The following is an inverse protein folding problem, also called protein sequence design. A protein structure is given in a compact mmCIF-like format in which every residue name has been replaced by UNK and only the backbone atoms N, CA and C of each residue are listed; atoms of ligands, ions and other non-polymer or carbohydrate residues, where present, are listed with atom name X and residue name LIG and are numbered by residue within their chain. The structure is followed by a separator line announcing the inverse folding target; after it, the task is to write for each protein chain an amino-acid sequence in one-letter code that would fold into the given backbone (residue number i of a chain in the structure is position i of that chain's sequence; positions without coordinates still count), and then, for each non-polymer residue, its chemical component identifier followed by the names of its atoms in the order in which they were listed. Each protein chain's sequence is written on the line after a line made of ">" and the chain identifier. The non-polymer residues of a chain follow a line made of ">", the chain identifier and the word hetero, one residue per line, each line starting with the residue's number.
data_IF_544252218255
#
_entry.id   IF_544252218255
#
_cell.length_a   1.000
_cell.length_b   1.000
_cell.length_c   1.000
_cell.angle_alpha   90.00
_cell.angle_beta   90.00
_cell.angle_gamma   90.00
#
_symmetry.space_group_name_H-M   'P 1'
#
loop_
_entity.id
_entity.type
_entity.pdbx_description
1 polymer ?
#
# COMPACT_ATOMS: atom_id res chain seq x y z
N UNK A 1 -20.89 -5.86 -26.85
CA UNK A 1 -20.66 -5.47 -25.24
C UNK A 1 -21.83 -6.33 -23.99
N UNK A 2 -22.95 -6.88 -24.45
CA UNK A 2 -23.91 -7.18 -23.36
C UNK A 2 -23.37 -8.81 -23.23
N UNK A 3 -22.87 -9.26 -24.02
CA UNK A 3 -22.12 -11.04 -23.89
C UNK A 3 -20.91 -11.39 -22.83
N UNK A 4 -19.99 -9.53 -22.87
CA UNK A 4 -19.04 -9.74 -22.27
C UNK A 4 -18.66 -8.78 -20.82
N UNK A 5 -20.02 -8.69 -20.58
CA UNK A 5 -20.51 -7.66 -19.18
C UNK A 5 -19.61 -8.19 -18.28
N UNK A 6 -20.14 -9.30 -17.97
CA UNK A 6 -19.39 -10.39 -16.85
C UNK A 6 -18.01 -10.56 -16.81
N UNK A 7 -17.45 -10.89 -17.66
CA UNK A 7 -16.00 -10.80 -17.83
C UNK A 7 -15.52 -9.16 -17.69
N UNK A 8 -15.87 -7.92 -18.10
CA UNK A 8 -15.60 -6.40 -17.78
C UNK A 8 -15.98 -6.73 -16.63
N UNK A 9 -17.07 -6.48 -15.79
CA UNK A 9 -17.13 -6.82 -14.69
C UNK A 9 -16.24 -7.26 -13.48
N UNK A 10 -15.43 -8.88 -13.66
CA UNK A 10 -14.38 -9.18 -13.06
C UNK A 10 -13.29 -8.41 -13.20
N UNK A 11 -12.99 -8.04 -14.15
CA UNK A 11 -11.64 -6.87 -14.55
C UNK A 11 -11.84 -5.38 -13.79
N UNK A 12 -13.10 -4.93 -13.78
CA UNK A 12 -12.98 -3.86 -13.16
C UNK A 12 -12.96 -3.98 -11.46
N UNK A 13 -13.75 -5.08 -10.98
CA UNK A 13 -13.32 -5.51 -9.46
C UNK A 13 -11.81 -5.56 -9.30
N UNK A 14 -11.23 -6.40 -10.25
CA UNK A 14 -10.12 -6.40 -9.85
C UNK A 14 -9.20 -4.98 -9.62
N UNK A 15 -9.60 -4.46 -11.16
CA UNK A 15 -8.79 -3.51 -10.75
C UNK A 15 -8.79 -2.30 -9.76
N UNK A 16 -10.45 -2.21 -9.92
CA UNK A 16 -10.92 -0.99 -8.13
C UNK A 16 -10.34 -1.66 -6.99
N UNK A 17 -10.02 -2.89 -6.65
CA UNK A 17 -9.61 -3.07 -5.80
C UNK A 17 -8.18 -2.71 -5.38
N UNK A 18 -6.81 -3.01 -7.00
CA UNK A 18 -5.64 -2.65 -7.18
C UNK A 18 -5.13 -1.40 -7.21
N UNK A 19 -6.57 -0.68 -7.38
CA UNK A 19 -6.41 0.90 -6.98
C UNK A 19 -7.09 1.04 -5.57
N UNK A 20 -7.87 1.09 -4.80
CA UNK A 20 -7.51 0.84 -3.48
C UNK A 20 -6.62 0.64 -2.71
N UNK A 21 -5.88 -0.98 -2.69
CA UNK A 21 -4.69 -1.17 -2.25
C UNK A 21 -3.45 -0.32 -2.32
N UNK A 22 -3.13 0.08 -3.52
CA UNK A 22 -2.23 1.36 -4.22
C UNK A 22 -2.36 2.65 -3.55
N UNK A 23 -3.77 3.39 -3.53
CA UNK A 23 -4.18 4.35 -2.91
C UNK A 23 -3.46 4.23 -1.39
N UNK A 24 -4.16 2.89 -1.14
CA UNK A 24 -4.00 3.04 0.99
C UNK A 24 -2.17 2.63 1.12
N UNK A 25 -1.40 2.22 0.14
CA UNK A 25 0.15 2.39 0.12
C UNK A 25 0.13 3.77 0.22
N UNK A 26 -0.08 4.30 -0.97
CA UNK A 26 0.52 5.66 -0.77
C UNK A 26 0.53 6.84 0.61
N UNK A 27 -1.09 6.65 0.93
CA UNK A 27 -1.66 6.82 2.44
C UNK A 27 -0.74 6.81 3.20
N UNK A 28 -0.55 5.66 3.21
CA UNK A 28 0.71 4.91 4.96
C UNK A 28 1.69 5.61 4.31
N UNK A 29 2.51 5.63 3.54
CA UNK A 29 3.52 6.26 3.02
C UNK A 29 4.43 7.40 3.01
N UNK A 30 2.65 8.28 2.84
CA UNK A 30 3.02 9.48 3.21
C UNK A 30 2.16 10.21 4.59
N UNK A 31 1.74 9.56 5.16
CA UNK A 31 1.15 9.90 6.72
C UNK A 31 2.20 10.02 7.75
N UNK A 32 2.57 11.49 7.66
CA UNK A 32 3.22 11.83 8.89
C UNK A 32 3.18 11.18 10.15
N UNK A 33 2.08 11.55 10.75
CA UNK A 33 1.46 11.15 12.27
C UNK A 33 1.56 9.40 12.35
N UNK A 34 1.11 8.21 11.50
CA UNK A 34 1.19 7.45 11.38
C UNK A 34 2.56 6.89 11.47
N UNK A 35 3.03 7.41 10.58
CA UNK A 35 5.17 7.24 10.64
C UNK A 35 5.20 7.58 12.09
N UNK A 36 5.21 8.49 12.27
CA UNK A 36 6.25 8.99 13.80
C UNK A 36 5.87 8.29 14.66
N UNK A 37 4.12 7.78 14.81
CA UNK A 37 3.36 7.20 16.34
C UNK A 37 3.70 5.80 15.85
N UNK A 38 3.92 5.12 14.70
CA UNK A 38 4.35 3.57 14.49
C UNK A 38 6.13 3.52 14.57
N UNK A 39 7.14 4.65 14.75
CA UNK A 39 7.90 4.63 14.96
C UNK A 39 8.67 4.92 16.58
N UNK A 40 7.69 5.60 16.86
CA UNK A 40 7.74 5.60 18.18
C UNK A 40 7.19 4.13 19.49
N UNK A 41 6.27 3.83 18.79
CA UNK A 41 5.92 2.31 18.82
C UNK A 41 7.02 1.71 19.31
N UNK A 42 7.96 1.48 18.33
CA UNK A 42 8.62 -0.03 17.78
C UNK A 42 9.97 0.29 17.63
N UNK A 43 10.75 2.03 17.55
CA UNK A 43 11.69 1.97 17.76
C UNK A 43 11.88 3.23 19.07
N UNK A 44 11.95 3.33 20.15
CA UNK A 44 11.72 4.50 20.25
C UNK A 44 13.10 4.77 20.82
N UNK A 45 13.51 6.32 21.59
CA UNK A 45 14.81 7.19 21.29
C UNK A 45 15.76 5.85 21.96
N UNK A 46 15.51 5.05 23.07
CA UNK A 46 16.70 3.99 23.78
C UNK A 46 17.27 3.23 22.56
N UNK A 47 16.31 2.99 21.76
CA UNK A 47 16.85 1.64 21.21
C UNK A 47 17.66 2.05 19.91
N UNK A 48 17.30 3.00 19.33
CA UNK A 48 17.83 3.80 18.16
C UNK A 48 18.81 4.83 18.96
N UNK A 49 19.10 5.37 19.70
CA UNK A 49 20.14 6.20 20.19
C UNK A 49 19.59 7.91 19.84
N UNK A 50 18.15 7.52 19.10
CA UNK A 50 18.27 9.34 19.17
C UNK A 50 18.08 9.93 20.05
N UNK A 51 17.44 11.22 20.03
CA UNK A 51 16.62 11.99 20.91
C UNK A 51 15.43 12.60 20.25
N UNK A 52 14.72 12.26 21.52
CA UNK A 52 12.77 12.16 20.88
C UNK A 52 12.36 13.39 20.11
N UNK A 53 13.14 14.39 20.03
CA UNK A 53 13.24 15.89 19.42
C UNK A 53 13.50 15.34 18.04
N UNK A 54 14.37 14.48 17.77
CA UNK A 54 14.52 14.41 16.04
C UNK A 54 13.52 13.67 15.60
N UNK A 55 12.45 12.58 15.85
CA UNK A 55 11.74 12.19 15.44
C UNK A 55 10.85 12.75 14.20
N UNK A 56 10.02 14.02 14.86
CA UNK A 56 9.21 14.69 13.72
C UNK A 56 10.27 14.91 12.81
N UNK A 57 11.39 15.39 12.63
CA UNK A 57 12.18 16.07 11.51
C UNK A 57 12.73 14.90 10.68
N UNK A 58 12.87 13.49 10.59
CA UNK A 58 13.15 12.03 10.20
C UNK A 58 12.25 12.19 9.70
N UNK A 59 10.80 12.12 10.60
CA UNK A 59 9.50 11.64 9.83
C UNK A 59 9.08 11.93 9.01
N UNK A 60 9.05 13.79 8.98
CA UNK A 60 9.12 14.91 7.52
C UNK A 60 10.03 14.75 6.71
N UNK A 61 10.94 14.34 6.52
CA UNK A 61 12.18 14.07 5.44
C UNK A 61 11.70 12.21 5.38
N UNK A 62 11.45 11.47 5.84
CA UNK A 62 11.61 9.94 5.33
C UNK A 62 9.79 10.35 4.52
N UNK A 63 9.12 10.76 4.67
CA UNK A 63 7.22 10.65 4.44
C UNK A 63 7.89 11.74 3.05
N UNK A 64 8.11 12.69 3.18
CA UNK A 64 8.11 14.09 2.17
C UNK A 64 9.51 13.44 0.98
N UNK A 65 10.47 12.61 1.34
CA UNK A 65 11.13 11.69 0.32
C UNK A 65 10.17 10.98 -0.47
N UNK A 66 9.66 9.71 0.15
CA UNK A 66 8.60 8.94 -0.35
C UNK A 66 7.70 9.44 -1.08
N UNK A 67 6.97 10.76 -0.68
CA UNK A 67 5.76 10.87 -1.68
C UNK A 67 6.72 12.24 -2.73
N UNK A 68 8.05 12.34 -2.94
CA UNK A 68 8.22 12.98 -3.69
C UNK A 68 8.47 14.71 -3.84
N UNK A 69 7.71 15.17 -2.51
CA UNK A 69 8.21 16.11 -1.79
C UNK A 69 9.62 16.80 -1.33
N UNK A 70 10.14 15.72 -0.92
CA UNK A 70 11.97 16.21 -0.64
C UNK A 70 12.84 15.33 -1.61
N UNK A 71 13.89 16.33 -2.19
CA UNK A 71 14.79 15.52 -2.84
C UNK A 71 15.68 14.51 -2.62
N UNK A 72 16.12 14.71 -1.54
CA UNK A 72 17.24 13.81 -0.72
C UNK A 72 16.41 13.32 0.32
N UNK A 73 17.46 12.19 0.37
CA UNK A 73 17.17 11.30 1.62
C UNK A 73 18.42 11.29 2.81
N UNK A 74 18.14 12.49 3.31
CA UNK A 74 19.35 12.47 4.57
C UNK A 74 18.94 13.49 5.57
N UNK A 75 19.25 13.20 6.85
CA UNK A 75 18.70 13.94 8.03
C UNK A 75 19.91 14.77 8.77
N UNK A 76 19.89 15.16 9.44
CA UNK A 76 21.92 15.72 10.15
C UNK A 76 20.84 15.81 11.80
N UNK A 77 22.09 15.12 12.95
CA UNK A 77 21.45 15.00 13.81
C UNK A 77 22.87 15.95 14.14
N UNK A 78 23.12 16.42 15.54
CA UNK A 78 23.86 17.41 16.20
C UNK A 78 24.98 16.16 17.16
N UNK A 79 25.66 15.70 17.29
CA UNK A 79 26.37 14.34 18.11
C UNK A 79 26.88 15.03 19.01
N UNK A 80 27.36 14.07 19.88
CA UNK A 80 27.90 14.23 21.01
C UNK A 80 29.16 15.53 21.17
N UNK A 81 29.66 15.71 20.65
CA UNK A 81 31.00 16.88 20.56
C UNK A 81 30.24 18.03 19.36
N UNK A 82 28.67 18.34 19.61
CA UNK A 82 28.52 19.36 18.86
C UNK A 82 28.45 19.62 17.69
N UNK A 83 28.75 18.42 17.04
CA UNK A 83 28.51 18.69 15.48
C UNK A 83 27.77 18.30 14.53
N UNK A 84 26.97 18.75 13.42
CA UNK A 84 26.40 18.25 12.37
C UNK A 84 26.49 17.13 11.88
N UNK A 85 25.74 16.23 11.94
CA UNK A 85 26.42 14.94 11.63
C UNK A 85 25.00 13.94 10.55
N UNK A 86 25.41 13.41 9.17
CA UNK A 86 24.30 12.66 8.83
C UNK A 86 23.77 11.44 9.47
N UNK A 87 22.54 11.46 9.51
CA UNK A 87 22.07 10.31 10.22
C UNK A 87 22.18 8.71 9.31
N UNK A 88 22.09 9.11 7.94
CA UNK A 88 22.18 7.94 7.25
C UNK A 88 23.26 7.82 6.34
N UNK A 89 24.04 6.55 6.49
CA UNK A 89 25.05 6.20 5.40
C UNK A 89 24.23 6.02 3.83
N UNK A 90 25.46 6.52 3.10
CA UNK A 90 24.96 6.38 1.60
C UNK A 90 24.29 5.01 1.35
N UNK A 91 24.82 4.07 1.75
CA UNK A 91 23.75 2.55 0.80
C UNK A 91 22.76 2.50 1.79
N UNK A 92 22.44 3.43 2.63
CA UNK A 92 20.92 3.32 3.39
C UNK A 92 20.23 4.52 2.61
N UNK A 93 20.53 5.40 2.78
CA UNK A 93 19.93 6.22 1.34
C UNK A 93 19.77 5.69 -0.01
N UNK A 94 20.73 4.92 -1.03
CA UNK A 94 20.61 4.16 -1.70
C UNK A 94 19.64 3.12 -1.46
N UNK A 95 19.07 2.25 -0.41
CA UNK A 95 18.26 1.71 -0.35
C UNK A 95 16.83 2.55 -0.66
N UNK A 96 16.60 3.59 0.18
CA UNK A 96 15.50 4.17 0.16
C UNK A 96 15.19 4.92 -1.37
N UNK A 97 16.41 5.54 -1.94
CA UNK A 97 16.02 5.87 -3.46
C UNK A 97 15.44 4.38 -3.97
N UNK A 98 15.55 3.33 -3.63
CA UNK A 98 15.04 2.07 -4.72
C UNK A 98 13.64 1.82 -3.83
N UNK A 99 13.30 2.08 -2.28
CA UNK A 99 11.65 2.49 -1.91
C UNK A 99 11.40 3.64 -2.73
N UNK A 100 11.52 4.73 -2.95
CA UNK A 100 10.88 5.63 -3.64
C UNK A 100 10.46 5.53 -4.89
N UNK A 101 11.35 4.87 -5.54
CA UNK A 101 11.00 4.36 -7.15
C UNK A 101 9.91 3.27 -7.35
N UNK A 102 9.92 2.84 -6.10
CA UNK A 102 8.90 1.58 -5.48
C UNK A 102 7.45 2.23 -5.79
N UNK A 103 7.28 3.15 -5.22
CA UNK A 103 5.98 4.10 -4.24
C UNK A 103 5.40 5.20 -6.41
N UNK A 104 6.78 5.71 -6.56
CA UNK A 104 6.29 5.88 -7.86
C UNK A 104 5.83 4.85 -8.97
N UNK A 105 6.15 3.69 -8.91
CA UNK A 105 5.70 2.48 -9.76
C UNK A 105 4.04 2.30 -8.83
N UNK A 106 3.53 2.36 -7.67
CA UNK A 106 2.46 2.13 -6.70
C UNK A 106 1.84 3.12 -7.28
N UNK A 107 2.17 4.53 -7.42
CA UNK A 107 1.26 5.77 -8.08
C UNK A 107 0.87 5.53 -9.36
N UNK A 108 1.72 5.13 -10.30
CA UNK A 108 1.59 4.67 -11.35
C UNK A 108 0.44 3.54 -11.69
N UNK A 109 0.92 2.50 -10.79
CA UNK A 109 -0.37 1.34 -10.71
C UNK A 109 -1.92 1.91 -10.20
N UNK A 110 -1.82 2.70 -9.57
CA UNK A 110 -3.12 3.65 -8.88
C UNK A 110 -3.62 4.17 -9.81
N UNK A 111 -3.19 5.07 -10.20
CA UNK A 111 -3.83 5.84 -11.67
C UNK A 111 -4.28 4.94 -12.71
N UNK A 112 -3.56 4.32 -13.46
CA UNK A 112 -3.59 3.11 -14.37
C UNK A 112 -4.92 2.02 -14.24
N UNK A 113 -5.21 1.39 -12.89
CA UNK A 113 -6.08 0.71 -12.32
C UNK A 113 -6.97 1.48 -12.50
N UNK A 114 -7.34 3.03 -11.71
CA UNK A 114 -8.14 3.74 -11.53
C UNK A 114 -9.08 3.99 -12.91
N UNK A 115 -8.56 4.46 -13.34
CA UNK A 115 -8.91 5.31 -14.68
C UNK A 115 -9.47 3.68 -15.66
N UNK A 116 -8.25 2.71 -15.75
CA UNK A 116 -8.93 1.49 -16.25
C UNK A 116 -10.46 0.83 -15.91
N UNK A 117 -10.84 0.64 -14.39
CA UNK A 117 -11.68 0.62 -13.61
C UNK A 117 -12.66 1.52 -13.89
N UNK A 118 -12.44 2.73 -13.49
CA UNK A 118 -13.86 3.68 -14.18
C UNK A 118 -14.12 3.47 -15.51
N UNK A 119 -13.35 3.43 -16.87
CA UNK A 119 -13.56 3.18 -18.38
C UNK A 119 -14.62 1.78 -18.49
N UNK A 120 -13.99 1.09 -18.20
CA UNK A 120 -14.62 -0.65 -17.81
C UNK A 120 -16.40 -0.48 -16.91
N UNK A 121 -16.40 0.23 -16.15
CA UNK A 121 -17.64 0.49 -15.29
C UNK A 121 -18.66 1.18 -16.36
N UNK A 122 -17.86 2.34 -16.59
CA UNK A 122 -18.95 3.76 -17.64
C UNK A 122 -19.24 2.65 -19.02
N UNK A 123 -18.64 2.12 -19.70
CA UNK A 123 -18.94 1.41 -20.58
C UNK A 123 -19.94 0.48 -20.95
N UNK A 124 -19.86 -0.30 -19.74
CA UNK A 124 -20.84 -1.37 -19.32
C UNK A 124 -22.60 -0.86 -18.67
N UNK A 125 -22.00 0.61 -18.15
CA UNK A 125 -23.00 1.05 -17.57
C UNK A 125 -23.93 2.21 -18.54
N UNK A 126 -23.60 2.23 -19.70
CA UNK A 126 -23.79 3.06 -20.74
C UNK A 126 -24.33 2.21 -22.07
N UNK A 127 -23.64 0.97 -21.66
CA UNK A 127 -24.24 0.31 -23.20
C UNK A 127 -23.92 -1.19 -23.43
N UNK A 128 -24.00 -1.87 -21.82
CA UNK A 128 -23.77 -3.38 -21.60
C UNK A 128 -25.11 -3.83 -20.36
N UNK A 129 -24.68 -5.39 -19.93
CA UNK A 129 -25.90 -5.59 -19.72
C UNK A 129 -25.43 -5.32 -17.84
N UNK A 130 -26.35 -4.32 -16.98
CA UNK A 130 -25.79 -4.45 -16.02
C UNK A 130 -26.15 -5.70 -14.77
N UNK A 131 -26.81 -6.28 -14.82
CA UNK A 131 -26.49 -7.84 -14.25
C UNK A 131 -25.88 -8.73 -14.08
N UNK A 132 -25.41 -8.70 -15.80
CA UNK A 132 -24.13 -9.71 -15.42
C UNK A 132 -22.89 -8.70 -15.27
N UNK A 133 -22.73 -7.39 -15.75
CA UNK A 133 -21.73 -6.70 -14.78
C UNK A 133 -21.41 -7.27 -13.28
N UNK A 134 -22.52 -6.84 -12.55
CA UNK A 134 -22.73 -6.82 -11.11
C UNK A 134 -22.33 -8.68 -10.58
N UNK A 135 -22.69 -9.19 -11.50
CA UNK A 135 -22.45 -10.86 -11.20
C UNK A 135 -21.16 -10.83 -11.25
N UNK A 136 -20.08 -10.54 -12.66
CA UNK A 136 -19.19 -10.12 -12.78
C UNK A 136 -18.05 -10.16 -11.63
N UNK A 137 -18.75 -8.63 -11.16
CA UNK A 137 -17.81 -7.68 -9.97
C UNK A 137 -17.63 -9.12 -8.74
N UNK A 138 -18.90 -9.37 -8.43
CA UNK A 138 -18.70 -10.69 -7.52
C UNK A 138 -17.81 -11.75 -8.00
N UNK A 139 -17.60 -11.91 -8.94
CA UNK A 139 -16.76 -12.99 -9.39
C UNK A 139 -15.34 -12.45 -9.29
N UNK A 140 -15.31 -11.01 -9.83
CA UNK A 140 -13.42 -10.94 -9.43
C UNK A 140 -13.06 -10.54 -8.31
N UNK A 141 -13.93 -10.03 -6.93
CA UNK A 141 -14.06 -9.92 -5.63
C UNK A 141 -13.90 -11.65 -5.05
N UNK A 142 -14.56 -12.62 -5.34
CA UNK A 142 -13.79 -13.98 -5.44
C UNK A 142 -12.59 -14.33 -5.67
N UNK A 143 -11.96 -14.35 -6.98
CA UNK A 143 -10.94 -13.94 -7.30
C UNK A 143 -9.82 -13.17 -6.40
N UNK A 144 -9.86 -12.07 -6.41
CA UNK A 144 -9.18 -11.17 -5.50
C UNK A 144 -9.09 -10.93 -4.60
N UNK A 145 -10.42 -11.92 -3.64
CA UNK A 145 -10.06 -12.35 -2.31
C UNK A 145 -9.54 -13.51 -1.69
N UNK A 146 -9.32 -14.50 -2.86
CA UNK A 146 -8.58 -15.84 -2.81
C UNK A 146 -7.25 -15.16 -2.76
N UNK A 147 -6.19 -14.44 -3.38
CA UNK A 147 -5.04 -14.06 -3.64
C UNK A 147 -4.70 -13.42 -2.75
N UNK A 148 -5.86 -12.48 -1.88
CA UNK A 148 -5.48 -11.75 -0.51
C UNK A 148 -5.79 -12.78 0.31
N UNK A 149 -6.39 -13.35 0.55
CA UNK A 149 -6.40 -14.52 2.02
C UNK A 149 -5.59 -15.16 1.64
N UNK A 150 -5.01 -15.60 0.50
CA UNK A 150 -3.57 -16.19 0.65
C UNK A 150 -2.85 -15.57 1.19
N UNK A 151 -2.52 -14.39 0.94
CA UNK A 151 -1.17 -13.60 1.49
C UNK A 151 -1.12 -13.35 2.63
N UNK A 152 -2.77 -12.98 2.97
CA UNK A 152 -2.89 -12.69 4.69
C UNK A 152 -2.82 -14.01 5.50
N UNK A 153 -2.78 -15.02 4.97
CA UNK A 153 -2.86 -16.69 5.51
C UNK A 153 -1.11 -16.84 5.88
N UNK A 154 -0.65 -15.98 4.31
CA UNK A 154 1.07 -16.24 5.27
C UNK A 154 1.53 -15.38 5.59
N UNK A 155 1.42 -14.00 5.85
CA UNK A 155 1.64 -12.86 6.55
C UNK A 155 1.35 -13.25 8.29
N UNK A 156 0.18 -14.49 8.60
CA UNK A 156 -0.09 -14.74 9.84
C UNK A 156 0.23 -15.70 9.96
N UNK A 157 0.93 -16.87 9.39
CA UNK A 157 1.84 -17.66 9.50
C UNK A 157 3.10 -17.76 9.65
N UNK A 158 3.93 -16.97 8.84
CA UNK A 158 5.60 -15.74 8.78
C UNK A 158 5.93 -14.50 8.20
N UNK A 159 5.32 -13.93 9.11
CA UNK A 159 5.53 -12.57 8.69
C UNK A 159 6.83 -12.39 8.00
N UNK A 160 8.20 -12.42 8.43
CA UNK A 160 8.93 -12.49 8.07
C UNK A 160 9.76 -13.13 6.93
N UNK A 161 9.20 -14.33 6.80
CA UNK A 161 9.26 -15.08 5.36
C UNK A 161 8.74 -14.59 4.17
N UNK A 162 7.35 -13.94 4.66
CA UNK A 162 6.74 -12.87 3.32
C UNK A 162 7.44 -11.62 3.17
N UNK A 163 8.17 -10.90 3.92
CA UNK A 163 8.52 -9.84 3.89
C UNK A 163 10.33 -9.96 3.39
N UNK A 164 10.98 -10.75 3.85
CA UNK A 164 12.12 -11.19 2.78
C UNK A 164 11.67 -11.85 1.55
N UNK A 165 10.83 -12.44 1.34
CA UNK A 165 10.48 -12.79 -0.02
C UNK A 165 10.17 -11.92 -1.52
N UNK A 166 9.07 -10.66 -0.39
CA UNK A 166 9.15 -9.33 -1.25
C UNK A 166 10.57 -8.91 -1.30
N UNK A 167 10.87 -8.60 -0.66
CA UNK A 167 12.48 -7.64 -0.62
C UNK A 167 13.23 -8.34 -1.90
N UNK A 168 13.69 -9.87 -1.59
CA UNK A 168 14.37 -10.40 -2.32
C UNK A 168 13.73 -10.19 -4.20
N UNK A 169 12.50 -10.02 -4.26
CA UNK A 169 11.50 -9.71 -5.64
C UNK A 169 11.94 -8.52 -5.74
N UNK A 170 11.60 -7.02 -4.94
CA UNK A 170 11.60 -6.28 -5.28
C UNK A 170 12.79 -5.51 -5.56
N UNK A 171 14.16 -5.97 -4.12
CA UNK A 171 15.43 -5.61 -4.28
C UNK A 171 16.47 -6.13 -4.55
N UNK A 172 16.51 -6.99 -5.82
CA UNK A 172 17.15 -8.08 -6.35
C UNK A 172 18.99 -7.28 -5.75
N UNK A 173 19.32 -5.90 -5.56
CA UNK A 173 20.82 -5.58 -5.54
C UNK A 173 21.04 -6.12 -4.29
N UNK A 174 20.10 -6.47 -3.45
CA UNK A 174 20.20 -6.67 -1.84
C UNK A 174 20.36 -5.54 -0.82
N UNK A 175 20.52 -4.19 -1.06
CA UNK A 175 20.62 -2.77 -0.45
C UNK A 175 19.80 -2.93 0.81
N UNK A 176 18.73 -3.73 0.46
CA UNK A 176 17.90 -3.99 1.98
C UNK A 176 18.63 -4.90 3.08
N UNK A 177 19.55 -5.65 2.82
CA UNK A 177 20.07 -6.04 4.01
C UNK A 177 20.73 -5.05 4.62
N UNK A 178 20.19 -4.67 6.00
CA UNK A 178 20.69 -4.03 6.59
C UNK A 178 21.33 -4.61 8.49
N UNK A 179 22.44 -3.78 8.90
CA UNK A 179 22.82 -4.33 10.17
C UNK A 179 22.38 -3.44 11.22
N UNK A 180 21.45 -3.98 12.21
CA UNK A 180 21.05 -3.53 13.20
C UNK A 180 21.14 -2.55 14.32
N UNK A 181 23.06 -3.10 14.21
CA UNK A 181 24.31 -2.74 15.15
C UNK A 181 24.56 -1.20 14.50
N UNK A 182 24.81 -1.18 13.18
CA UNK A 182 25.82 0.19 12.77
C UNK A 182 24.39 1.48 12.15
N UNK A 183 23.45 0.50 11.26
CA UNK A 183 22.19 0.76 10.52
C UNK A 183 21.18 2.05 11.42
N UNK A 184 21.06 2.85 10.98
CA UNK A 184 19.97 3.90 11.64
C UNK A 184 18.42 3.57 10.86
N UNK A 185 18.38 3.17 9.55
CA UNK A 185 17.01 3.30 8.67
C UNK A 185 16.37 1.24 9.34
N UNK A 186 17.17 0.92 9.86
CA UNK A 186 16.47 -0.41 9.97
C UNK A 186 16.39 -0.40 11.87
N UNK A 187 17.16 0.27 12.74
CA UNK A 187 16.67 0.58 13.99
C UNK A 187 15.09 1.71 14.00
N UNK A 188 14.80 2.27 13.35
CA UNK A 188 14.00 3.37 13.13
C UNK A 188 12.90 2.28 12.62
N UNK A 189 13.32 1.43 10.98
CA UNK A 189 12.10 0.84 10.98
C UNK A 189 12.14 -0.81 11.38
N UNK A 190 11.99 -1.45 12.17
CA UNK A 190 12.61 -2.81 12.53
C UNK A 190 10.82 -3.61 12.08
N UNK A 191 11.47 -4.80 11.53
CA UNK A 191 9.87 -6.04 11.48
C UNK A 191 8.92 -5.47 11.92
N UNK A 192 8.63 -5.27 13.39
CA UNK A 192 7.67 -5.06 14.26
C UNK A 192 6.94 -3.41 13.73
N UNK A 193 7.14 -2.63 13.71
CA UNK A 193 7.00 -1.56 12.75
C UNK A 193 6.17 -1.92 11.13
N UNK A 194 6.98 -3.12 10.28
CA UNK A 194 6.23 -3.08 8.89
C UNK A 194 4.96 -4.29 9.56
N UNK A 195 5.07 -4.71 10.63
CA UNK A 195 3.80 -5.92 11.00
C UNK A 195 2.60 -4.64 11.39
N UNK A 196 2.93 -3.55 11.86
CA UNK A 196 1.66 -2.88 12.09
C UNK A 196 1.43 -1.83 11.40
N UNK A 197 2.01 -1.70 10.44
CA UNK A 197 1.89 -0.80 8.71
C UNK A 197 0.83 -1.61 7.87
N UNK A 198 1.41 -3.41 7.99
CA UNK A 198 0.97 -4.29 7.33
C UNK A 198 -0.50 -4.67 8.11
N UNK A 199 -0.88 -4.94 9.14
CA UNK A 199 -2.55 -4.71 9.74
C UNK A 199 -3.34 -3.68 9.17
N UNK A 200 -2.30 -2.30 9.50
CA UNK A 200 -3.43 -0.98 9.30
C UNK A 200 -3.69 -0.74 7.78
N UNK A 201 -2.72 -0.98 7.34
CA UNK A 201 -2.99 -1.56 5.39
C UNK A 201 -3.75 -2.56 5.14
N UNK A 202 -3.92 -3.49 6.11
CA UNK A 202 -4.96 -4.95 5.67
C UNK A 202 -6.31 -4.43 6.06
N UNK A 203 -6.42 -3.55 7.12
CA UNK A 203 -7.45 -3.18 7.85
C UNK A 203 -8.60 -1.97 6.63
N UNK A 204 -7.41 -1.11 6.07
CA UNK A 204 -8.20 -0.24 5.62
C UNK A 204 -8.10 -0.76 3.62
N UNK A 205 -7.70 -1.72 3.22
CA UNK A 205 -7.75 -2.45 2.15
C UNK A 205 -9.34 -3.01 1.95
N UNK A 206 -10.01 -3.37 3.21
CA UNK A 206 -11.34 -4.33 3.09
C UNK A 206 -12.27 -3.10 2.59
N UNK A 207 -12.21 -2.14 2.92
CA UNK A 207 -12.76 -1.23 2.65
C UNK A 207 -13.81 -1.07 0.92
N UNK A 208 -13.18 -1.15 -0.13
CA UNK A 208 -13.57 -1.22 -1.51
C UNK A 208 -14.18 -2.66 -1.98
N UNK A 209 -13.56 -3.89 -1.23
CA UNK A 209 -14.38 -5.07 -1.39
C UNK A 209 -15.67 -5.16 -0.62
N UNK A 210 -15.83 -4.30 0.36
CA UNK A 210 -17.33 -4.51 0.85
C UNK A 210 -17.96 -3.42 0.32
N UNK A 211 -17.54 -2.15 -0.22
CA UNK A 211 -18.37 -1.29 -1.14
C UNK A 211 -19.12 -2.25 -2.69
N UNK A 212 -17.69 -2.94 -2.90
CA UNK A 212 -18.42 -3.48 -4.43
C UNK A 212 -19.30 -4.40 -4.37
N UNK A 213 -19.10 -5.10 -3.02
CA UNK A 213 -19.80 -6.71 -2.77
C UNK A 213 -21.35 -5.69 -2.85
N UNK A 214 -21.75 -4.81 -1.85
CA UNK A 214 -22.55 -3.98 -1.53
C UNK A 214 -23.80 -3.46 -2.67
N UNK A 215 -22.56 -2.58 -3.76
CA UNK A 215 -23.21 -2.16 -4.50
C UNK A 215 -23.46 -3.32 -6.08
N UNK A 216 -22.78 -4.06 -6.30
CA UNK A 216 -23.51 -5.15 -7.01
C UNK A 216 -24.74 -6.25 -6.53
N UNK A 217 -24.64 -6.67 -5.67
CA UNK A 217 -25.59 -6.98 -5.09
C UNK A 217 -26.92 -5.96 -5.16
N UNK A 218 -27.05 -4.43 -4.95
CA UNK A 218 -28.08 -3.48 -4.78
C UNK A 218 -28.61 -3.50 -6.65
N UNK A 219 -27.21 -3.63 -7.35
CA UNK A 219 -27.31 -3.64 -8.53
C UNK A 219 -28.43 -4.34 -8.91
N UNK A 220 -27.95 -5.82 -8.88
CA UNK A 220 -29.15 -6.94 -9.26
C UNK A 220 -30.14 -7.02 -9.02
N UNK A 221 -30.22 -6.45 -7.58
CA UNK A 221 -31.84 -6.51 -6.94
C UNK A 221 -32.74 -5.23 -7.73
N UNK A 222 -32.23 -4.41 -8.19
CA UNK A 222 -32.60 -3.21 -8.98
C UNK A 222 -33.15 -3.33 -10.25
N UNK A 223 -31.86 -4.47 -11.09
CA UNK A 223 -32.32 -4.83 -12.38
C UNK A 223 -33.42 -6.04 -12.35
N UNK A 224 -33.68 -6.65 -11.27
CA UNK A 224 -35.01 -8.09 -11.36
C UNK A 224 -36.06 -7.49 -11.19
N UNK A 225 -36.05 -6.12 -10.16
CA UNK A 225 -37.28 -5.26 -9.98
C UNK A 225 -37.24 -4.64 -11.20
N UNK A 226 -36.99 -4.03 -11.81
CA UNK A 226 -37.33 -3.00 -13.26
C UNK A 226 -37.79 -4.28 -13.96
N UNK A 227 -37.33 -5.46 -14.69
CA UNK A 227 -38.11 -6.46 -15.53
C UNK A 227 -39.66 -6.85 -14.84
N UNK A 228 -39.78 -6.48 -13.36
CA UNK A 228 -40.93 -7.08 -13.02
C UNK A 228 -41.95 -6.06 -12.78
N UNK A 229 -41.95 -4.85 -13.86
CA UNK A 229 -42.63 -3.98 -13.35
C UNK A 229 -43.77 -3.87 -14.68
N UNK A 230 -44.65 -4.12 -14.68
CA UNK A 230 -45.72 -4.62 -16.20
C UNK A 230 -45.63 -3.42 -17.13
#
# INVERSE_FOLDING_TARGET
>A
MKKYSKAIGAAAAILWIMFWITAVILQIAGDGHLMEAEMMQCAPPETTGLAAAEYPGIVDMTTGYLTGRIAEFQYTVTDSAGQNAPCFHDYEAAHMADCRALISLDRTVMILAGVSALVLTAAVLLRGNRERFCRGILTGLRIMGGVLAALLIWALADFTGLFVTFHKAAFPNGGWLLNPQTDLLIRLMPLDFFIRLGIRGAMRALAMPILLEAAARAGIYRTRNKEQKP
#
